data_IF_018609647861
#
_entry.id   IF_018609647861
#
_cell.length_a   1.000
_cell.length_b   1.000
_cell.length_c   1.000
_cell.angle_alpha   90.00
_cell.angle_beta   90.00
_cell.angle_gamma   90.00
#
_symmetry.space_group_name_H-M   'P 1'
#
loop_
_entity.id
_entity.type
_entity.pdbx_description
1 polymer ?
#
# COMPACT_ATOMS: atom_id res chain seq x y z
N UNK A 1 10.46 -13.52 -13.24
CA UNK A 1 10.43 -11.93 -12.98
C UNK A 1 8.88 -11.97 -12.26
N UNK A 2 8.95 -13.15 -11.18
CA UNK A 2 8.19 -12.71 -10.18
C UNK A 2 8.22 -12.79 -8.85
N UNK A 3 9.25 -11.68 -8.50
CA UNK A 3 9.42 -11.11 -7.55
C UNK A 3 9.13 -9.59 -7.08
N UNK A 4 8.74 -9.19 -8.16
CA UNK A 4 8.01 -8.05 -7.86
C UNK A 4 6.35 -7.92 -7.66
N UNK A 5 5.70 -8.39 -8.01
CA UNK A 5 4.19 -8.71 -7.57
C UNK A 5 4.16 -9.17 -6.56
N UNK A 6 4.85 -10.05 -5.97
CA UNK A 6 4.73 -11.02 -4.41
C UNK A 6 5.21 -9.32 -3.17
N UNK A 7 6.50 -9.05 -3.73
CA UNK A 7 6.82 -7.71 -2.92
C UNK A 7 5.67 -6.52 -2.88
N UNK A 8 4.89 -6.46 -4.08
CA UNK A 8 3.96 -5.42 -4.02
C UNK A 8 2.62 -5.84 -3.33
N UNK A 9 2.20 -6.86 -3.16
CA UNK A 9 1.04 -7.87 -2.50
C UNK A 9 1.88 -7.51 -1.16
N UNK A 10 2.80 -8.36 -0.49
CA UNK A 10 3.52 -8.09 1.02
C UNK A 10 3.20 -7.02 1.27
N UNK A 11 3.67 -5.39 0.56
CA UNK A 11 3.56 -4.01 0.81
C UNK A 11 1.88 -3.36 0.99
N UNK A 12 0.68 -4.31 0.81
CA UNK A 12 -0.58 -4.01 0.83
C UNK A 12 -0.83 -4.92 1.68
N UNK A 13 -0.53 -5.68 2.40
CA UNK A 13 -0.95 -6.57 2.98
C UNK A 13 -0.33 -5.95 4.98
N UNK A 14 0.91 -5.57 4.28
CA UNK A 14 0.79 -4.69 5.75
C UNK A 14 0.34 -3.80 5.94
N UNK A 15 -0.10 -2.84 4.74
CA UNK A 15 -0.78 -1.38 4.90
C UNK A 15 -2.44 -1.93 5.06
N UNK A 16 -2.64 -3.43 5.17
CA UNK A 16 -4.46 -3.36 5.13
C UNK A 16 -4.58 -3.82 6.80
N UNK A 17 -3.14 -3.81 7.42
CA UNK A 17 -3.18 -4.48 8.76
C UNK A 17 -3.07 -3.30 9.84
N UNK A 18 -2.36 -2.13 9.34
CA UNK A 18 -2.65 -0.76 9.37
C UNK A 18 -3.84 -0.21 10.14
N UNK A 19 -4.52 0.71 11.04
CA UNK A 19 -5.27 1.39 11.17
C UNK A 19 -5.44 2.58 9.92
N UNK A 20 -6.45 3.45 9.85
CA UNK A 20 -6.49 4.13 8.71
C UNK A 20 -5.78 5.47 8.96
N UNK A 21 -5.79 5.80 9.92
CA UNK A 21 -4.95 6.85 10.50
C UNK A 21 -3.29 6.54 10.08
N UNK A 22 -2.80 5.49 10.86
CA UNK A 22 -1.20 5.46 10.20
C UNK A 22 -1.21 5.17 9.12
N UNK A 23 -1.91 4.60 7.87
CA UNK A 23 -1.43 3.92 6.69
C UNK A 23 -2.02 5.49 6.00
N UNK A 24 -2.90 6.51 6.37
CA UNK A 24 -3.12 7.87 5.67
C UNK A 24 -1.89 8.67 5.86
N UNK A 25 -0.85 8.28 7.08
CA UNK A 25 0.00 9.15 7.83
C UNK A 25 1.86 8.93 6.91
N UNK A 26 1.70 7.24 7.05
CA UNK A 26 2.54 7.40 6.31
C UNK A 26 2.92 7.36 4.65
N UNK A 27 1.75 7.36 4.30
CA UNK A 27 1.50 7.73 2.56
C UNK A 27 1.19 8.51 2.44
N UNK A 28 0.58 9.60 3.37
CA UNK A 28 0.54 11.08 3.01
C UNK A 28 -0.86 11.35 2.23
N UNK A 29 -1.99 10.29 2.45
CA UNK A 29 -3.01 10.60 1.58
C UNK A 29 -4.36 10.37 2.33
N UNK A 30 -5.35 10.52 1.88
CA UNK A 30 -6.97 11.14 2.71
C UNK A 30 -7.68 9.87 3.20
N UNK A 31 -7.25 8.33 2.21
CA UNK A 31 -7.68 7.53 2.69
C UNK A 31 -7.16 5.93 2.45
N UNK A 32 -7.06 4.95 3.40
CA UNK A 32 -6.69 3.90 3.02
C UNK A 32 -6.63 3.45 1.72
N UNK A 33 -7.52 3.35 0.75
CA UNK A 33 -7.78 2.73 -0.44
C UNK A 33 -6.80 3.96 -1.69
N UNK A 34 -7.33 5.15 -0.93
CA UNK A 34 -5.65 5.94 -1.86
C UNK A 34 -4.07 5.43 -1.49
N UNK A 35 -3.97 5.07 0.00
CA UNK A 35 -3.06 4.52 0.00
C UNK A 35 -2.12 2.92 -0.90
N UNK A 36 -3.43 2.47 -0.97
CA UNK A 36 -3.41 1.03 -1.61
C UNK A 36 -3.30 1.18 -3.37
N UNK A 37 -4.15 2.44 -4.06
CA UNK A 37 -3.81 2.73 -5.29
C UNK A 37 -2.58 3.09 -5.48
N UNK A 38 -1.85 4.23 -4.54
CA UNK A 38 -0.27 4.53 -4.47
C UNK A 38 0.24 3.29 -4.61
N UNK A 39 0.63 2.51 -3.55
CA UNK A 39 1.38 0.96 -3.85
C UNK A 39 0.99 0.37 -5.30
N UNK A 40 0.16 0.26 -5.60
CA UNK A 40 -0.30 -0.30 -7.02
C UNK A 40 0.58 0.26 -8.24
N UNK A 41 0.02 1.51 -8.40
CA UNK A 41 0.50 3.05 -9.65
C UNK A 41 2.49 2.82 -9.34
N UNK A 42 3.40 2.59 -8.56
CA UNK A 42 4.28 2.78 -7.94
C UNK A 42 4.81 1.56 -8.68
N UNK A 43 4.38 0.22 -7.99
CA UNK A 43 5.31 -1.15 -8.82
C UNK A 43 4.22 -1.36 -10.12
N UNK A 44 3.72 -0.56 -10.77
CA UNK A 44 3.13 -1.56 -12.52
C UNK A 44 4.10 -0.32 -12.90
#
# INVERSE_FOLDING_TARGET
MSNKIELMKAEIETLVSMTEEEACREYNVDSKVEAVQYIIDFWV
#
